data_IF_395120536082
#
_entry.id   IF_395120536082
#
_cell.length_a   1.000
_cell.length_b   1.000
_cell.length_c   1.000
_cell.angle_alpha   90.00
_cell.angle_beta   90.00
_cell.angle_gamma   90.00
#
_symmetry.space_group_name_H-M   'P 1'
#
loop_
_entity.id
_entity.type
_entity.pdbx_description
1 polymer ?
#
# COMPACT_ATOMS: atom_id res chain seq x y z
N UNK A 1 -6.11 -4.42 -16.89
CA UNK A 1 -4.77 -3.96 -16.95
C UNK A 1 -4.39 -4.28 -15.69
N UNK A 2 -3.22 -4.50 -15.58
CA UNK A 2 -2.02 -4.69 -14.92
C UNK A 2 -2.38 -3.23 -13.52
N UNK A 3 -2.67 -3.70 -12.16
CA UNK A 3 -3.14 -2.92 -10.85
C UNK A 3 -1.65 -3.06 -10.01
N UNK A 4 -1.30 -1.98 -9.54
CA UNK A 4 -0.81 -2.17 -8.26
C UNK A 4 -1.55 -1.60 -6.95
N UNK A 5 -1.26 -2.50 -6.29
CA UNK A 5 -1.87 -2.83 -4.55
C UNK A 5 -0.93 -2.62 -3.65
N UNK A 6 -0.82 -1.61 -2.72
CA UNK A 6 -0.60 -1.83 -1.19
C UNK A 6 -1.42 -2.05 -0.21
N UNK A 7 -0.98 -3.09 0.40
CA UNK A 7 -1.55 -3.85 1.81
C UNK A 7 -1.24 -2.97 3.11
N UNK A 8 -2.32 -2.71 3.38
CA UNK A 8 -2.24 -1.54 4.61
C UNK A 8 -2.44 -2.19 6.17
N UNK A 9 -1.82 -2.33 6.71
CA UNK A 9 -2.06 -3.14 8.19
C UNK A 9 -2.07 -2.09 9.27
N UNK A 10 -2.15 -1.58 10.15
CA UNK A 10 -2.49 -0.60 11.08
C UNK A 10 -2.22 0.67 10.75
N UNK A 11 -2.24 1.07 9.71
CA UNK A 11 -2.14 2.55 8.82
C UNK A 11 -0.82 2.12 8.33
N UNK A 12 0.25 1.05 8.27
CA UNK A 12 1.48 0.77 7.35
C UNK A 12 1.29 -0.01 6.20
N UNK A 13 2.49 0.06 5.13
CA UNK A 13 2.07 -0.16 4.04
C UNK A 13 2.93 -2.10 4.49
N UNK A 14 2.45 -2.83 4.01
CA UNK A 14 3.05 -3.93 4.98
C UNK A 14 3.75 -5.05 3.65
N UNK A 15 2.75 -4.99 2.59
CA UNK A 15 3.04 -5.39 1.31
C UNK A 15 2.81 -4.54 0.04
N UNK A 16 3.75 -4.82 -1.34
CA UNK A 16 3.06 -4.34 -2.84
C UNK A 16 2.58 -5.90 -3.59
N UNK A 17 1.41 -5.88 -4.50
CA UNK A 17 1.13 -6.71 -4.73
C UNK A 17 0.20 -5.72 -6.41
N UNK A 18 0.99 -7.40 -7.28
CA UNK A 18 0.46 -6.50 -8.98
C UNK A 18 -0.04 -7.85 -9.42
N UNK A 19 -1.69 -7.59 -9.75
CA UNK A 19 -2.44 -8.13 -10.53
C UNK A 19 -3.14 -7.63 -11.68
N UNK A 20 -4.06 -8.54 -13.09
CA UNK A 20 -4.89 -7.64 -13.43
C UNK A 20 -6.08 -8.17 -13.34
N UNK A 21 -6.29 -9.41 -12.57
CA UNK A 21 -7.35 -9.75 -12.06
C UNK A 21 -8.31 -8.76 -10.41
N UNK A 22 -9.39 -8.79 -10.65
CA UNK A 22 -10.24 -8.43 -9.05
C UNK A 22 -9.70 -8.57 -8.07
N UNK A 23 -8.67 -7.51 -7.13
CA UNK A 23 -7.88 -7.51 -6.00
C UNK A 23 -8.80 -8.43 -4.86
N UNK A 24 -10.37 -8.18 -4.29
CA UNK A 24 -11.33 -8.67 -3.80
C UNK A 24 -11.42 -9.95 -4.11
N UNK A 25 -11.13 -10.51 -4.85
CA UNK A 25 -11.64 -12.01 -5.08
C UNK A 25 -10.47 -12.88 -4.78
N UNK A 26 -9.03 -12.05 -4.81
CA UNK A 26 -7.87 -12.73 -4.56
C UNK A 26 -8.05 -13.67 -2.72
N UNK A 27 -8.31 -12.20 -1.92
CA UNK A 27 -7.74 -12.36 -0.68
C UNK A 27 -8.67 -12.28 0.20
N UNK A 28 -8.55 -12.71 1.81
CA UNK A 28 -10.18 -12.43 2.41
C UNK A 28 -10.13 -11.07 2.52
N UNK A 29 -11.56 -10.60 2.97
CA UNK A 29 -12.16 -9.25 2.48
C UNK A 29 -11.70 -8.68 3.83
N UNK A 30 -10.85 -8.82 4.73
CA UNK A 30 -10.68 -8.21 6.16
C UNK A 30 -8.79 -7.72 5.48
N UNK A 31 -8.18 -7.85 5.09
CA UNK A 31 -7.33 -7.58 3.88
C UNK A 31 -7.65 -6.12 3.22
N UNK A 32 -7.07 -4.96 4.12
CA UNK A 32 -6.97 -3.63 3.02
C UNK A 32 -6.15 -3.60 1.91
N UNK A 33 -6.46 -3.80 1.09
CA UNK A 33 -5.80 -3.37 0.29
C UNK A 33 -6.36 -1.92 -0.97
N UNK A 34 -5.11 -0.72 -1.37
CA UNK A 34 -5.41 0.18 -1.53
C UNK A 34 -4.54 0.39 -3.49
N UNK A 35 -4.99 0.59 -4.15
CA UNK A 35 -4.91 1.02 -5.33
C UNK A 35 -3.79 2.11 -5.49
N UNK A 36 -2.62 1.13 -5.85
CA UNK A 36 -1.64 2.73 -5.98
C UNK A 36 -0.89 3.01 -7.51
N UNK A 37 -1.36 2.11 -8.42
CA UNK A 37 -1.48 2.18 -9.88
C UNK A 37 -0.58 3.44 -10.55
N UNK A 38 -1.73 4.68 -10.22
CA UNK A 38 -1.46 5.73 -10.62
C UNK A 38 -0.84 6.98 -9.57
N UNK A 39 -0.15 6.50 -8.09
CA UNK A 39 0.26 7.54 -7.07
C UNK A 39 1.53 7.81 -7.70
N UNK A 40 1.65 9.01 -7.54
CA UNK A 40 3.49 9.12 -7.89
C UNK A 40 3.31 10.32 -6.59
N UNK A 41 4.59 10.17 -5.92
CA UNK A 41 5.45 8.95 -5.28
C UNK A 41 4.79 7.31 -5.39
N UNK A 42 5.46 6.75 -5.84
CA UNK A 42 4.61 4.96 -5.52
C UNK A 42 4.83 4.41 -4.05
N UNK A 43 4.17 4.75 -3.42
CA UNK A 43 4.12 4.07 -2.09
C UNK A 43 5.05 2.99 -2.04
N UNK A 44 6.08 2.67 -0.72
CA UNK A 44 6.83 1.47 -0.37
C UNK A 44 6.60 0.92 0.61
N UNK A 45 7.23 -0.23 0.82
CA UNK A 45 6.48 -0.79 2.21
C UNK A 45 7.84 -0.55 3.47
N UNK A 46 6.32 -0.48 4.26
CA UNK A 46 7.26 0.36 5.20
C UNK A 46 6.35 2.19 5.72
N UNK A 47 5.82 2.51 4.29
CA UNK A 47 5.03 3.64 4.36
C UNK A 47 4.19 3.55 4.84
N UNK A 48 3.51 5.17 5.64
CA UNK A 48 2.54 5.34 6.23
C UNK A 48 1.78 5.34 5.92
N UNK A 49 -0.01 5.07 6.03
CA UNK A 49 -1.12 5.64 5.15
C UNK A 49 -1.64 5.97 6.63
N UNK A 50 -2.02 7.26 5.92
CA UNK A 50 -3.23 7.61 7.07
C UNK A 50 -4.20 8.72 6.19
N UNK A 51 -5.17 8.61 6.31
CA UNK A 51 -6.89 9.59 6.09
C UNK A 51 -6.62 9.55 4.49
N UNK A 52 -6.03 8.24 3.89
CA UNK A 52 -6.15 8.07 2.40
C UNK A 52 -4.95 8.57 2.01
N UNK A 53 -3.92 9.10 2.59
CA UNK A 53 -2.56 9.87 2.25
C UNK A 53 -1.22 8.91 2.41
N UNK A 54 -0.50 8.87 1.24
CA UNK A 54 0.79 7.97 1.84
C UNK A 54 2.03 9.10 2.29
N UNK A 55 2.46 8.70 3.16
CA UNK A 55 3.65 9.14 3.28
C UNK A 55 5.04 8.64 3.96
N UNK A 56 6.38 9.00 3.61
CA UNK A 56 7.44 8.53 3.85
C UNK A 56 7.38 8.14 5.09
N UNK A 57 8.14 6.97 5.88
CA UNK A 57 8.04 6.80 7.45
C UNK A 57 8.80 7.88 7.71
N UNK A 58 8.93 8.27 9.03
CA UNK A 58 10.10 8.69 9.56
C UNK A 58 11.40 8.19 9.77
N UNK A 59 12.56 8.42 9.05
CA UNK A 59 13.15 8.45 8.66
C UNK A 59 14.28 8.51 10.69
N UNK A 60 14.14 7.93 11.89
CA UNK A 60 14.99 8.42 12.90
C UNK A 60 16.15 8.76 12.52
N UNK A 61 16.71 9.61 12.15
CA UNK A 61 17.75 9.78 11.72
C UNK A 61 18.90 9.19 13.39
N UNK A 62 19.23 8.24 13.68
CA UNK A 62 20.47 7.85 15.01
C UNK A 62 21.49 9.08 14.64
N UNK A 63 21.80 10.14 15.12
CA UNK A 63 22.94 10.90 15.07
C UNK A 63 23.47 10.37 16.01
#
# INVERSE_FOLDING_TARGET
>A
MMKKYARIDAGKTMELFSTDKDISTLFHPSIEWVDITNLQPAPLVGWLYVDGEFSEPEEISVL
#
